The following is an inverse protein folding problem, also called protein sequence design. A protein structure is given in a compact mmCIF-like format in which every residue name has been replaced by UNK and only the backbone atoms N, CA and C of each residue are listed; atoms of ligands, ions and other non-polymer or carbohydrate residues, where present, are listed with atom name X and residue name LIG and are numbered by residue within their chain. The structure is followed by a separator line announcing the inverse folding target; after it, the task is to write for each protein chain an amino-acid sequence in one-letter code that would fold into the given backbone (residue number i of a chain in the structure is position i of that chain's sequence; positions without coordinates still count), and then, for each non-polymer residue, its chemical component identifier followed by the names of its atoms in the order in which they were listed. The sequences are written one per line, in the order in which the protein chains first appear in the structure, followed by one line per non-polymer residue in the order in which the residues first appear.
data_IF_128400256784
#
_entry.id   IF_128400256784
#
_cell.length_a   1.000
_cell.length_b   1.000
_cell.length_c   1.000
_cell.angle_alpha   90.00
_cell.angle_beta   90.00
_cell.angle_gamma   90.00
#
_symmetry.space_group_name_H-M   'P 1'
#
loop_
_entity.id
_entity.type
_entity.pdbx_description
1 polymer ?
#
# COMPACT_ATOMS: atom_id res chain seq x y z
N UNK A 1 27.88 2.50 3.10
CA UNK A 1 27.07 4.03 2.96
C UNK A 1 25.80 3.59 2.57
N UNK A 2 25.55 2.25 2.33
CA UNK A 2 24.50 2.24 0.97
C UNK A 2 23.00 1.47 1.79
N UNK A 3 22.94 1.66 2.85
CA UNK A 3 21.39 0.80 3.50
C UNK A 3 20.43 1.24 3.45
N UNK A 4 20.40 2.63 3.53
CA UNK A 4 19.28 3.32 3.30
C UNK A 4 18.81 3.44 1.83
N UNK A 5 19.10 3.41 1.11
CA UNK A 5 18.97 3.73 -0.59
C UNK A 5 18.73 2.08 -0.94
N UNK A 6 19.42 0.87 -0.44
CA UNK A 6 18.93 -0.56 -0.88
C UNK A 6 17.01 -0.30 -0.28
N UNK A 7 16.92 -0.32 1.21
CA UNK A 7 15.58 -0.24 1.81
C UNK A 7 14.59 0.18 0.85
N UNK A 8 14.97 1.84 0.53
CA UNK A 8 14.09 2.58 -0.35
C UNK A 8 13.78 1.73 -1.80
N UNK A 9 14.81 1.45 -2.37
CA UNK A 9 14.26 0.02 -3.39
C UNK A 9 13.28 -0.79 -3.03
N UNK A 10 13.45 -1.76 -2.16
CA UNK A 10 13.32 -2.71 -1.58
C UNK A 10 11.26 -2.05 -1.10
N UNK A 11 11.37 -1.44 -0.53
CA UNK A 11 9.98 -0.50 -0.66
C UNK A 11 9.08 -0.10 -1.99
N UNK A 12 10.10 0.75 -2.82
CA UNK A 12 9.06 0.49 -4.01
C UNK A 12 8.94 -0.82 -4.59
N UNK A 13 10.41 -1.77 -4.57
CA UNK A 13 9.82 -3.48 -5.55
C UNK A 13 8.62 -3.46 -4.72
N UNK A 14 8.51 -3.71 -3.41
CA UNK A 14 7.07 -4.33 -2.57
C UNK A 14 5.68 -3.43 -3.10
N UNK A 15 6.13 -2.05 -2.67
CA UNK A 15 4.74 -1.27 -3.26
C UNK A 15 4.49 -1.59 -4.64
N UNK A 16 4.87 -1.96 -5.63
CA UNK A 16 4.68 -2.03 -6.88
C UNK A 16 4.16 -3.57 -6.86
N UNK A 17 4.72 -4.29 -6.06
CA UNK A 17 3.71 -5.89 -5.89
C UNK A 17 2.38 -5.53 -5.44
N UNK A 18 2.48 -4.74 -4.67
CA UNK A 18 1.02 -4.67 -3.61
C UNK A 18 0.25 -4.06 -4.80
N UNK A 19 0.44 -2.90 -5.94
CA UNK A 19 -0.45 -2.70 -6.71
C UNK A 19 -0.72 -3.91 -8.07
N UNK A 20 0.47 -4.89 -8.57
CA UNK A 20 -0.23 -5.81 -8.83
C UNK A 20 -1.71 -6.58 -8.37
N UNK A 21 -0.96 -7.06 -7.00
CA UNK A 21 -2.09 -7.92 -6.14
C UNK A 21 -3.87 -7.19 -6.05
N UNK A 22 -3.52 -6.27 -6.27
CA UNK A 22 -4.96 -4.83 -5.71
C UNK A 22 -5.77 -4.99 -7.03
N UNK A 23 -4.48 -5.41 -8.06
CA UNK A 23 -5.47 -5.69 -9.97
C UNK A 23 -5.56 -6.92 -9.78
N UNK A 24 -5.35 -8.17 -9.13
CA UNK A 24 -5.59 -9.09 -8.84
C UNK A 24 -6.42 -9.63 -7.61
N UNK A 25 -7.37 -8.74 -7.38
CA UNK A 25 -8.07 -8.63 -5.77
C UNK A 25 -7.52 -9.70 -4.72
N UNK A 26 -6.53 -10.32 -4.80
CA UNK A 26 -5.41 -11.02 -4.03
C UNK A 26 -5.49 -10.02 -2.95
N UNK A 27 -6.25 -9.73 -1.43
CA UNK A 27 -6.30 -8.92 -0.29
C UNK A 27 -5.66 -9.41 0.22
N UNK A 28 -5.59 -11.13 1.01
CA UNK A 28 -5.19 -11.46 1.93
C UNK A 28 -3.27 -11.56 1.87
N UNK A 29 -2.71 -11.99 0.61
CA UNK A 29 -1.43 -11.60 0.30
C UNK A 29 -1.20 -10.36 0.45
N UNK A 30 -1.80 -9.30 -0.40
CA UNK A 30 -1.78 -7.97 -0.16
C UNK A 30 -1.54 -7.18 1.26
N UNK A 31 -2.45 -7.72 2.22
CA UNK A 31 -2.16 -7.44 3.66
C UNK A 31 -0.70 -8.00 4.41
N UNK A 32 -0.05 -9.03 4.28
CA UNK A 32 0.64 -9.71 4.59
C UNK A 32 2.34 -8.90 3.94
N UNK A 33 1.70 -8.26 2.74
CA UNK A 33 3.15 -7.78 2.48
C UNK A 33 2.80 -6.36 1.87
N UNK A 34 1.99 -5.82 2.52
CA UNK A 34 2.38 -4.43 3.44
C UNK A 34 2.48 -4.28 4.49
N UNK A 35 2.34 -5.12 5.31
CA UNK A 35 3.30 -5.61 6.98
C UNK A 35 4.64 -5.17 6.81
N UNK A 36 5.15 -6.09 5.54
CA UNK A 36 6.66 -5.81 5.48
C UNK A 36 6.87 -4.95 5.07
N UNK A 37 6.12 -4.17 4.05
CA UNK A 37 6.41 -2.69 3.30
C UNK A 37 6.97 -1.87 4.14
N UNK A 38 5.72 -2.07 5.29
CA UNK A 38 5.86 -1.05 6.20
C UNK A 38 6.95 -1.66 7.18
N UNK A 39 7.34 -2.37 7.69
CA UNK A 39 8.61 -2.29 8.18
C UNK A 39 9.90 -2.23 7.49
N UNK A 40 9.76 -1.98 6.46
CA UNK A 40 11.27 -1.53 5.87
C UNK A 40 10.80 -0.19 5.80
N UNK A 41 9.55 0.83 5.23
CA UNK A 41 9.77 2.30 5.27
C UNK A 41 10.00 2.47 6.79
N UNK A 42 9.79 1.91 7.81
CA UNK A 42 9.85 2.58 9.41
C UNK A 42 11.68 2.56 9.53
N UNK A 43 11.98 1.42 8.70
CA UNK A 43 13.56 1.45 9.14
C UNK A 43 14.58 2.44 8.23
N UNK A 44 13.75 3.17 7.17
CA UNK A 44 14.34 4.36 6.39
C UNK A 44 14.79 5.30 7.50
N UNK A 45 16.46 5.13 7.20
CA UNK A 45 16.98 6.09 8.40
C UNK A 45 17.46 7.09 7.31
N UNK A 46 17.44 8.58 7.49
CA UNK A 46 18.93 9.25 6.08
C UNK A 46 19.48 10.25 7.38
N UNK A 47 19.58 9.83 8.85
CA UNK A 47 20.70 10.42 9.75
C UNK A 47 21.87 10.25 9.37
N UNK A 48 22.78 11.53 9.52
CA UNK A 48 24.10 10.89 8.90
C UNK A 48 24.92 10.41 7.72
N UNK A 49 23.76 10.33 7.40
CA UNK A 49 23.73 10.00 5.26
C UNK A 49 25.08 11.20 5.03
N UNK A 50 26.17 10.67 4.98
CA UNK A 50 26.62 11.70 3.61
C UNK A 50 26.57 11.15 2.13
N UNK A 51 26.09 12.27 1.55
CA UNK A 51 26.39 12.05 0.27
C UNK A 51 26.63 12.49 -0.75
N UNK A 52 27.14 12.03 -1.98
CA UNK A 52 27.78 12.47 -3.00
C UNK A 52 26.52 13.00 -3.62
N UNK A 53 26.31 14.14 -4.94
CA UNK A 53 25.89 14.48 -5.23
C UNK A 53 24.95 13.80 -6.34
N UNK A 54 25.54 13.06 -7.31
CA UNK A 54 24.72 11.48 -7.45
C UNK A 54 23.65 10.85 -6.86
N UNK A 55 24.54 10.65 -5.40
CA UNK A 55 23.50 9.70 -5.09
C UNK A 55 22.19 10.26 -4.17
N UNK A 56 22.62 11.75 -3.83
CA UNK A 56 21.61 12.68 -3.41
C UNK A 56 20.18 12.51 -4.66
N UNK A 57 21.15 12.63 -5.96
CA UNK A 57 19.46 12.78 -7.44
C UNK A 57 18.78 11.54 -6.76
N UNK A 58 19.56 10.46 -7.01
CA UNK A 58 18.84 9.08 -6.76
C UNK A 58 18.28 9.16 -5.76
N UNK A 59 18.53 9.22 -4.82
CA UNK A 59 17.79 9.23 -3.44
C UNK A 59 16.40 10.28 -3.47
N UNK A 60 16.42 11.13 -3.80
CA UNK A 60 15.16 12.24 -4.07
C UNK A 60 14.70 11.17 -5.45
N UNK A 61 15.09 11.23 -6.16
CA UNK A 61 14.13 10.25 -7.35
C UNK A 61 13.14 9.13 -6.45
N UNK A 62 13.80 8.34 -5.72
CA UNK A 62 13.49 7.08 -5.31
C UNK A 62 12.60 7.67 -4.37
N UNK A 63 13.32 8.51 -3.32
CA UNK A 63 11.73 9.00 -2.49
C UNK A 63 10.68 9.48 -2.79
N UNK A 64 10.68 10.60 -4.18
CA UNK A 64 9.49 10.98 -4.92
C UNK A 64 8.64 9.61 -5.67
N UNK A 65 9.09 8.74 -5.86
CA UNK A 65 8.91 6.98 -6.80
C UNK A 65 7.56 7.04 -5.29
N UNK A 66 8.28 6.16 -4.42
CA UNK A 66 8.02 5.75 -3.03
C UNK A 66 6.41 6.53 -2.45
N UNK A 67 6.94 7.84 -2.28
CA UNK A 67 6.08 9.03 -2.24
C UNK A 67 4.33 8.62 -3.30
N UNK A 68 4.79 8.96 -4.44
CA UNK A 68 3.37 8.70 -5.46
C UNK A 68 3.07 7.29 -5.61
N UNK A 69 3.96 5.89 -5.29
CA UNK A 69 3.47 4.57 -5.00
C UNK A 69 2.22 4.62 -3.69
N UNK A 70 2.91 5.37 -2.50
CA UNK A 70 2.08 5.43 -1.56
C UNK A 70 0.58 5.97 -1.84
N UNK A 71 0.62 7.41 -2.27
CA UNK A 71 -0.74 7.66 -3.13
C UNK A 71 -1.77 6.77 -3.58
N UNK A 72 -1.09 6.28 -4.51
CA UNK A 72 -1.49 4.99 -5.67
C UNK A 72 -2.33 4.09 -4.18
N UNK A 73 -1.35 3.93 -3.36
CA UNK A 73 -1.92 2.26 -2.50
C UNK A 73 -2.73 2.78 -2.05
N UNK A 74 -2.74 4.23 -0.74
CA UNK A 74 -3.87 4.79 -0.47
C UNK A 74 -5.47 5.11 -1.41
N UNK A 75 -5.36 5.28 -2.25
CA UNK A 75 -6.49 5.64 -3.07
C UNK A 75 -6.98 4.38 -3.49
N UNK A 76 -6.24 2.91 -4.04
CA UNK A 76 -6.70 2.11 -4.39
C UNK A 76 -7.55 1.38 -3.14
N UNK A 77 -6.67 1.80 -1.77
CA UNK A 77 -7.26 0.97 -0.49
C UNK A 77 -8.52 1.64 -0.02
N UNK A 78 -8.55 2.71 -0.44
CA UNK A 78 -10.12 3.81 0.02
C UNK A 78 -11.05 3.43 -0.66
N UNK A 79 -10.71 3.31 -2.23
CA UNK A 79 -11.79 2.59 -2.95
C UNK A 79 -12.34 1.35 -2.23
N UNK A 80 -11.66 -0.03 -2.25
CA UNK A 80 -11.86 -1.40 -1.55
C UNK A 80 -13.00 -0.96 -0.48
N UNK A 81 -12.34 -0.22 0.50
CA UNK A 81 -13.02 -0.07 1.27
C UNK A 81 -14.07 0.56 1.50
N UNK A 82 -14.48 1.27 0.31
CA UNK A 82 -15.98 1.62 -0.39
C UNK A 82 -16.94 0.84 -0.55
N UNK A 83 -16.32 0.07 -1.42
CA UNK A 83 -16.58 -0.92 -2.48
C UNK A 83 -17.35 -2.28 -0.96
N UNK A 84 -16.12 -2.48 -0.13
CA UNK A 84 -16.75 -3.35 0.75
C UNK A 84 -17.53 -2.89 1.81
N UNK A 85 -18.11 -1.70 2.23
CA UNK A 85 -18.71 -0.59 2.37
C UNK A 85 -20.01 -0.76 2.10
N UNK A 86 -20.47 -0.52 0.52
CA UNK A 86 -21.91 -1.00 -0.40
C UNK A 86 -21.97 -2.00 0.06
N UNK A 87 -21.27 -3.30 -0.50
CA UNK A 87 -21.47 -4.52 0.15
C UNK A 87 -22.33 -4.90 1.12
N UNK A 88 -21.62 -4.72 1.92
CA UNK A 88 -22.47 -4.91 3.59
C UNK A 88 -23.30 -3.85 3.86
N UNK A 89 -23.62 -2.95 3.48
CA UNK A 89 -24.77 -2.44 3.31
C UNK A 89 -25.84 -2.83 2.31
N UNK A 90 -25.40 -3.63 1.21
CA UNK A 90 -26.63 -4.33 0.51
C UNK A 90 -26.94 -5.81 1.18
N UNK A 91 -26.25 -6.41 1.93
CA UNK A 91 -26.39 -7.88 2.58
C UNK A 91 -27.41 -7.02 3.84
N UNK A 92 -27.02 -6.14 4.43
CA UNK A 92 -28.03 -6.20 5.40
C UNK A 92 -29.63 -5.55 5.02
N UNK A 93 -29.71 -4.69 4.02
CA UNK A 93 -31.23 -4.82 3.24
C UNK A 93 -31.77 -5.89 2.81
N UNK A 94 -30.94 -6.82 2.24
CA UNK A 94 -31.36 -7.83 1.38
C UNK A 94 -31.68 -9.02 2.99
N UNK A 95 -31.41 -8.84 4.01
CA UNK A 95 -31.80 -9.95 4.61
C UNK A 95 -32.88 -9.47 5.97
N UNK A 96 -32.95 -8.08 6.09
CA UNK A 96 -34.33 -7.52 6.51
C UNK A 96 -35.19 -7.46 5.30
N UNK A 97 -35.49 -7.64 4.20
CA UNK A 97 -35.83 -7.87 3.12
C UNK A 97 -36.77 -9.33 3.29
N UNK A 98 -35.22 -10.33 3.35
CA UNK A 98 -35.81 -12.25 3.33
C UNK A 98 -36.40 -12.31 4.82
N UNK A 99 -36.07 -11.60 6.11
CA UNK A 99 -37.01 -11.47 7.18
C UNK A 99 -38.25 -11.01 7.03
N UNK A 100 -38.52 -10.08 6.32
CA UNK A 100 -40.05 -9.42 6.34
C UNK A 100 -40.99 -10.23 5.45
N UNK A 101 -40.42 -11.32 4.71
CA UNK A 101 -41.30 -12.10 3.52
C UNK A 101 -41.31 -13.48 4.30
N UNK A 102 -40.61 -13.42 5.37
CA UNK A 102 -40.66 -15.33 6.44
C UNK A 102 -41.51 -15.66 7.19
N UNK A 103 -42.45 -14.25 7.54
CA UNK A 103 -43.24 -14.70 8.32
C UNK A 103 -45.02 -14.33 7.44
#
# INVERSE_FOLDING_TARGET
MGYSLEIITKAIKKSKQLLTLSKESKWETFADLEVERQALIKNISLENLVLLESDYNDLQTQMNELILLNSKLESIGLKQRNIIADELQGFRKNNKVAQAYSQ
#
